data_IF_610160882371
#
_entry.id   IF_610160882371
#
_cell.length_a   1.000
_cell.length_b   1.000
_cell.length_c   1.000
_cell.angle_alpha   90.00
_cell.angle_beta   90.00
_cell.angle_gamma   90.00
#
_symmetry.space_group_name_H-M   'P 1'
#
loop_
_entity.id
_entity.type
_entity.pdbx_description
1 polymer ?
#
# COMPACT_ATOMS: atom_id res chain seq x y z
N UNK A 1 26.09 6.24 -26.87
CA UNK A 1 27.06 6.90 -25.22
C UNK A 1 26.30 8.68 -25.16
N UNK A 2 26.25 8.97 -24.59
CA UNK A 2 25.46 9.97 -24.31
C UNK A 2 25.17 10.52 -22.74
N UNK A 3 26.30 11.57 -22.44
CA UNK A 3 26.60 11.98 -21.10
C UNK A 3 25.50 12.87 -20.49
N UNK A 4 24.19 11.78 -19.46
CA UNK A 4 23.77 12.54 -18.27
C UNK A 4 24.44 12.55 -16.83
N UNK A 5 25.20 13.71 -17.15
CA UNK A 5 26.04 14.70 -16.22
C UNK A 5 26.40 16.17 -16.56
N UNK A 6 24.91 16.46 -15.78
CA UNK A 6 25.26 17.58 -14.91
C UNK A 6 23.79 18.43 -14.11
N UNK A 7 23.89 18.39 -12.89
CA UNK A 7 23.30 19.47 -12.34
C UNK A 7 21.63 18.91 -11.36
N UNK A 8 21.70 18.12 -11.31
CA UNK A 8 20.49 17.88 -9.64
C UNK A 8 21.61 16.80 -8.42
N UNK A 9 21.21 17.07 -7.42
CA UNK A 9 21.99 16.55 -6.45
C UNK A 9 22.06 14.89 -6.48
N UNK A 10 23.28 14.42 -6.74
CA UNK A 10 23.34 12.96 -7.14
C UNK A 10 23.00 12.13 -5.86
N UNK A 11 21.69 11.84 -5.68
CA UNK A 11 21.27 10.91 -4.35
C UNK A 11 21.58 9.71 -5.59
N UNK A 12 22.38 8.47 -4.95
CA UNK A 12 22.66 7.52 -4.91
C UNK A 12 21.71 6.52 -5.51
N UNK A 13 21.28 5.78 -6.12
CA UNK A 13 20.15 5.11 -6.70
C UNK A 13 19.57 4.08 -5.37
N UNK A 14 20.40 3.67 -4.76
CA UNK A 14 20.01 2.67 -3.16
C UNK A 14 18.67 4.08 -2.73
N UNK A 15 19.52 5.14 -2.43
CA UNK A 15 18.83 6.32 -2.04
C UNK A 15 17.86 7.09 -2.02
N UNK A 16 17.36 7.01 -3.69
CA UNK A 16 16.20 6.98 -4.60
C UNK A 16 15.72 5.72 -3.58
N UNK A 17 15.79 4.47 -3.99
CA UNK A 17 15.06 3.13 -3.84
C UNK A 17 14.48 2.86 -2.44
N UNK A 18 15.34 3.46 -1.31
CA UNK A 18 14.34 3.96 -0.22
C UNK A 18 13.43 4.76 0.17
N UNK A 19 13.49 5.63 -0.67
CA UNK A 19 12.65 6.98 -0.73
C UNK A 19 11.30 6.22 -1.44
N UNK A 20 11.35 5.47 -2.40
CA UNK A 20 10.21 5.16 -2.70
C UNK A 20 9.58 3.52 -2.23
N UNK A 21 10.60 2.87 -1.11
CA UNK A 21 10.07 1.62 -0.51
C UNK A 21 9.28 2.57 0.81
N UNK A 22 9.55 3.40 1.25
CA UNK A 22 9.15 4.53 2.58
C UNK A 22 7.53 4.87 1.58
N UNK A 23 7.31 5.00 0.79
CA UNK A 23 6.11 5.00 0.06
C UNK A 23 4.84 4.18 0.34
N UNK A 24 5.57 2.92 -0.02
CA UNK A 24 4.89 1.47 -0.29
C UNK A 24 5.00 1.37 1.08
N UNK A 25 5.81 1.13 2.28
CA UNK A 25 5.58 1.09 3.56
C UNK A 25 4.56 1.98 4.46
N UNK A 26 4.26 3.12 4.15
CA UNK A 26 3.08 3.92 4.45
C UNK A 26 1.93 3.45 4.08
N UNK A 27 1.99 3.06 2.68
CA UNK A 27 0.59 2.53 2.07
C UNK A 27 0.15 1.30 2.98
N UNK A 28 1.02 0.45 2.99
CA UNK A 28 1.06 -0.93 4.11
C UNK A 28 0.73 -0.46 5.52
N UNK A 29 1.03 0.22 6.04
CA UNK A 29 1.07 1.17 7.07
C UNK A 29 -0.71 1.13 7.09
N UNK A 30 -0.97 2.29 6.41
CA UNK A 30 -2.18 2.89 6.39
C UNK A 30 -3.59 1.99 6.48
N UNK A 31 -3.44 0.81 4.97
CA UNK A 31 -3.98 -0.18 4.77
C UNK A 31 -4.46 -1.01 5.87
N UNK A 32 -3.42 -1.56 6.39
CA UNK A 32 -3.40 -3.03 7.57
C UNK A 32 -3.44 -2.46 9.16
N UNK A 33 -2.91 -1.20 9.05
CA UNK A 33 -2.93 -0.53 10.52
C UNK A 33 -4.90 -0.81 11.13
N UNK A 34 -5.70 -0.22 10.18
CA UNK A 34 -7.37 -0.30 10.15
C UNK A 34 -7.55 -2.06 11.05
N UNK A 35 -7.36 -2.77 10.70
CA UNK A 35 -7.67 -4.42 10.79
C UNK A 35 -7.55 -4.68 12.08
N UNK A 36 -6.45 -4.56 12.84
CA UNK A 36 -5.54 -4.92 14.12
C UNK A 36 -6.86 -3.50 15.29
N UNK A 37 -7.25 -2.48 14.98
CA UNK A 37 -7.47 -1.61 15.76
C UNK A 37 -9.06 -1.26 15.23
N UNK A 38 -9.36 -2.11 14.53
CA UNK A 38 -11.56 -2.36 14.61
C UNK A 38 -12.07 -2.44 15.83
N UNK A 39 -11.71 -2.82 16.80
CA UNK A 39 -12.64 -3.07 18.14
C UNK A 39 -12.02 -2.07 18.75
N UNK A 40 -10.94 -0.79 18.75
CA UNK A 40 -10.84 0.10 19.10
C UNK A 40 -11.60 1.44 18.63
N UNK A 41 -12.24 1.18 16.97
CA UNK A 41 -12.82 2.32 16.76
C UNK A 41 -13.92 2.17 16.70
N UNK A 42 -14.88 0.87 16.88
CA UNK A 42 -16.12 0.04 17.19
C UNK A 42 -16.28 0.93 18.59
N UNK A 43 -15.55 1.05 19.40
CA UNK A 43 -15.95 1.53 20.86
C UNK A 43 -15.88 3.06 20.80
N UNK A 44 -14.50 3.49 19.79
CA UNK A 44 -14.87 5.15 19.57
C UNK A 44 -16.20 5.75 19.41
N UNK A 45 -16.76 5.19 18.30
CA UNK A 45 -18.03 5.44 17.86
C UNK A 45 -19.10 5.02 18.63
N UNK A 46 -18.96 3.95 19.70
CA UNK A 46 -20.23 3.12 19.74
C UNK A 46 -21.21 2.37 18.80
N UNK A 47 -20.16 1.59 17.70
CA UNK A 47 -20.55 1.15 16.53
C UNK A 47 -20.26 -0.33 16.44
N UNK A 48 -21.01 -1.35 15.75
CA UNK A 48 -20.69 -2.57 15.75
C UNK A 48 -19.17 -2.82 14.89
N UNK A 49 -18.42 -3.69 14.78
CA UNK A 49 -17.50 -4.37 13.89
C UNK A 49 -17.60 -4.16 12.72
N UNK A 50 -18.93 -4.36 12.35
CA UNK A 50 -19.79 -4.93 10.68
C UNK A 50 -19.66 -3.12 10.20
N UNK A 51 -20.10 -2.24 11.16
CA UNK A 51 -20.24 -1.01 10.50
C UNK A 51 -18.34 -0.84 10.61
N UNK A 52 -18.18 -0.54 11.61
CA UNK A 52 -16.59 -0.09 12.03
C UNK A 52 -15.69 -0.66 10.60
N UNK A 53 -16.26 -1.47 9.92
CA UNK A 53 -15.37 -2.03 8.79
C UNK A 53 -15.98 -2.04 7.51
N UNK A 54 -16.73 -0.70 7.32
CA UNK A 54 -17.38 0.25 6.41
C UNK A 54 -15.62 1.08 6.04
N UNK A 55 -15.09 1.45 7.09
CA UNK A 55 -13.83 2.07 7.12
C UNK A 55 -12.71 1.90 6.16
N UNK A 56 -12.88 -0.13 6.17
CA UNK A 56 -11.69 -0.61 5.43
C UNK A 56 -12.02 -0.75 4.12
N UNK A 57 -13.40 -1.23 3.93
CA UNK A 57 -14.02 -1.32 2.61
C UNK A 57 -13.82 0.06 1.71
N UNK A 58 -14.33 1.00 2.42
CA UNK A 58 -14.50 1.93 1.56
C UNK A 58 -13.06 2.99 1.39
N UNK A 59 -11.86 2.20 1.95
CA UNK A 59 -10.35 2.15 1.24
C UNK A 59 -10.22 1.52 0.43
N UNK A 60 -10.68 0.17 0.34
CA UNK A 60 -10.31 -0.84 -0.75
C UNK A 60 -11.17 -0.04 -1.62
N UNK A 61 -12.31 0.25 -1.75
CA UNK A 61 -13.09 1.09 -3.09
C UNK A 61 -12.13 1.99 -4.08
N UNK A 62 -11.84 2.97 -2.80
CA UNK A 62 -10.44 4.08 -3.17
C UNK A 62 -9.66 3.52 -3.90
N UNK A 63 -8.93 2.11 -3.53
CA UNK A 63 -7.94 1.69 -4.35
C UNK A 63 -8.77 1.62 -6.07
N UNK A 64 -9.71 0.99 -5.92
CA UNK A 64 -10.36 0.45 -7.27
C UNK A 64 -10.53 1.70 -8.18
N UNK A 65 -11.44 2.84 -7.34
CA UNK A 65 -11.26 3.88 -8.40
C UNK A 65 -10.02 4.89 -8.59
N UNK A 66 -9.25 5.01 -7.74
CA UNK A 66 -7.95 5.27 -7.75
C UNK A 66 -7.45 5.54 -8.48
N UNK A 67 -6.98 3.62 -9.10
CA UNK A 67 -5.81 3.57 -9.70
C UNK A 67 -6.13 3.65 -11.19
N UNK A 68 -7.48 3.59 -12.01
CA UNK A 68 -7.59 3.90 -13.36
C UNK A 68 -7.95 5.83 -13.07
N UNK A 69 -8.37 6.05 -11.95
CA UNK A 69 -8.75 7.67 -12.60
C UNK A 69 -7.36 8.29 -12.61
N UNK A 70 -6.21 8.01 -11.78
CA UNK A 70 -4.97 8.64 -11.72
C UNK A 70 -3.80 8.44 -11.94
N UNK A 71 -4.16 6.71 -13.10
CA UNK A 71 -2.91 6.35 -14.11
C UNK A 71 -3.88 7.28 -15.12
N UNK A 72 -4.84 7.17 -15.74
CA UNK A 72 -4.80 8.55 -16.69
C UNK A 72 -4.74 10.01 -16.67
N UNK A 73 -5.25 10.55 -15.12
CA UNK A 73 -4.71 12.00 -15.24
C UNK A 73 -3.75 12.04 -14.88
N UNK A 74 -2.40 11.08 -14.30
CA UNK A 74 -1.36 10.99 -14.75
C UNK A 74 -0.23 10.86 -15.44
N UNK A 75 -0.44 10.13 -16.55
CA UNK A 75 -0.19 9.45 -17.67
C UNK A 75 0.97 10.06 -18.42
N UNK A 76 0.91 11.78 -18.50
CA UNK A 76 1.77 12.38 -19.22
C UNK A 76 2.75 13.57 -17.96
N UNK A 77 2.17 13.12 -16.89
CA UNK A 77 2.79 13.83 -15.63
C UNK A 77 4.59 13.12 -15.25
N UNK A 78 5.68 13.97 -14.98
CA UNK A 78 6.67 13.55 -14.14
C UNK A 78 6.63 12.85 -13.51
N UNK A 79 7.10 11.33 -13.70
CA UNK A 79 7.02 10.70 -12.34
C UNK A 79 7.00 11.14 -10.85
N UNK A 80 8.45 12.34 -10.68
CA UNK A 80 8.02 13.04 -9.20
C UNK A 80 7.08 13.63 -8.74
N UNK A 81 6.40 14.21 -9.72
CA UNK A 81 5.27 15.37 -9.30
C UNK A 81 3.83 14.38 -9.00
N UNK A 82 3.82 12.98 -10.00
CA UNK A 82 3.03 12.28 -9.63
C UNK A 82 3.15 11.70 -8.51
N UNK A 83 4.06 10.94 -7.42
CA UNK A 83 4.83 10.31 -6.48
C UNK A 83 4.59 11.83 -5.37
N UNK A 84 4.54 13.51 -6.22
CA UNK A 84 4.09 14.09 -4.87
C UNK A 84 3.14 14.21 -5.07
N UNK A 85 2.17 14.19 -5.85
CA UNK A 85 0.73 14.45 -5.67
C UNK A 85 -0.04 13.43 -4.57
N UNK A 86 0.54 12.09 -5.24
CA UNK A 86 -0.01 10.80 -4.57
C UNK A 86 0.45 10.77 -3.05
N UNK A 87 1.57 11.39 -2.29
CA UNK A 87 1.94 11.04 -1.01
C UNK A 87 1.46 12.40 -0.32
N UNK A 88 1.19 13.24 -1.09
CA UNK A 88 0.56 14.56 -0.87
C UNK A 88 -1.07 14.45 -0.17
N UNK A 89 -1.71 13.35 -0.92
CA UNK A 89 -3.04 13.00 -0.52
C UNK A 89 -2.76 11.95 0.81
N UNK A 90 -1.81 11.38 0.50
CA UNK A 90 -1.54 10.42 1.76
C UNK A 90 -1.40 11.05 3.09
N UNK A 91 -0.77 11.93 2.92
CA UNK A 91 -0.62 13.34 3.97
C UNK A 91 -1.64 13.63 4.37
N UNK A 92 -2.84 14.45 3.32
CA UNK A 92 -3.50 15.14 3.81
C UNK A 92 -4.70 14.29 4.23
N UNK A 93 -5.28 12.95 3.75
CA UNK A 93 -6.32 12.13 3.94
C UNK A 93 -5.87 10.91 5.27
N UNK A 94 -4.99 10.73 5.52
CA UNK A 94 -4.25 9.80 6.83
C UNK A 94 -4.45 10.89 7.48
N UNK A 95 -4.14 12.14 7.53
CA UNK A 95 -4.37 13.42 8.87
C UNK A 95 -5.61 13.22 9.21
N UNK A 96 -6.54 13.62 8.00
CA UNK A 96 -8.03 13.80 7.93
C UNK A 96 -8.38 12.61 8.99
N UNK A 97 -8.06 11.64 8.51
CA UNK A 97 -8.71 10.43 9.18
C UNK A 97 -8.64 10.34 10.97
N UNK A 98 -6.94 10.92 11.04
CA UNK A 98 -6.79 10.57 12.38
C UNK A 98 -7.69 11.84 12.93
N UNK A 99 -8.24 12.64 13.22
CA UNK A 99 -9.53 13.77 12.82
C UNK A 99 -10.61 13.69 12.84
N UNK A 100 -11.30 12.75 12.46
CA UNK A 100 -12.52 12.26 12.21
C UNK A 100 -13.20 12.07 13.07
N UNK A 101 -14.61 12.45 13.32
CA UNK A 101 -15.48 13.12 14.72
C UNK A 101 -16.69 12.30 14.69
N UNK A 102 -17.11 11.46 13.34
CA UNK A 102 -17.88 10.64 13.67
C UNK A 102 -16.96 8.96 12.19
N UNK A 103 -18.13 8.05 12.42
CA UNK A 103 -17.70 7.15 11.79
C UNK A 103 -17.76 7.56 10.25
N UNK A 104 -19.10 7.66 9.75
CA UNK A 104 -19.46 8.49 8.29
C UNK A 104 -17.80 9.29 7.87
N UNK A 105 -17.46 10.28 8.34
CA UNK A 105 -16.54 11.40 8.33
C UNK A 105 -15.12 10.21 8.24
N UNK A 106 -14.78 9.36 8.96
CA UNK A 106 -14.23 7.77 8.71
C UNK A 106 -14.01 7.27 7.50
N UNK A 107 -15.61 6.62 7.43
CA UNK A 107 -15.27 6.17 5.99
C UNK A 107 -14.99 6.90 5.01
N UNK A 108 -15.57 8.11 4.74
CA UNK A 108 -15.11 9.01 3.67
C UNK A 108 -13.54 9.52 3.73
N UNK A 109 -12.94 9.66 4.82
CA UNK A 109 -11.65 9.73 4.83
C UNK A 109 -10.92 8.78 4.40
N UNK A 110 -11.03 7.59 4.42
CA UNK A 110 -10.89 6.38 4.03
C UNK A 110 -10.91 6.20 2.71
N UNK A 111 -11.83 5.71 2.06
CA UNK A 111 -11.83 5.91 0.65
C UNK A 111 -11.32 7.25 -0.18
N UNK A 112 -11.22 8.15 0.47
CA UNK A 112 -10.02 9.58 -0.21
C UNK A 112 -8.76 8.85 0.32
N UNK A 113 -7.85 8.32 1.66
CA UNK A 113 -6.93 7.51 1.47
C UNK A 113 -6.62 6.22 0.95
N UNK A 114 -7.94 5.97 0.18
CA UNK A 114 -7.33 4.82 -0.58
C UNK A 114 -6.81 5.01 -1.67
N UNK A 115 -7.41 6.00 -2.40
CA UNK A 115 -7.77 6.60 -3.96
C UNK A 115 -6.26 6.64 -4.65
N UNK A 116 -4.88 7.33 -3.80
CA UNK A 116 -3.72 7.39 -4.14
C UNK A 116 -2.99 5.99 -4.14
N UNK A 117 -3.88 4.50 -3.48
CA UNK A 117 -2.91 4.05 -3.35
C UNK A 117 -1.88 2.65 -4.51
N UNK A 118 -3.04 2.67 -5.44
CA UNK A 118 -2.51 1.68 -6.63
C UNK A 118 -2.07 2.60 -7.59
N UNK A 119 -2.23 3.85 -7.79
CA UNK A 119 -1.11 4.71 -8.42
C UNK A 119 0.12 5.29 -8.06
N UNK A 120 0.21 5.28 -6.61
CA UNK A 120 1.58 5.61 -5.93
C UNK A 120 1.97 4.13 -6.68
N UNK A 121 1.89 2.85 -5.77
CA UNK A 121 2.65 1.85 -5.82
C UNK A 121 3.00 1.19 -7.68
N UNK A 122 2.35 1.70 -8.62
CA UNK A 122 2.54 1.38 -9.69
C UNK A 122 3.45 2.02 -10.12
N UNK A 123 3.30 3.83 -9.97
CA UNK A 123 4.32 4.94 -9.96
C UNK A 123 5.68 4.94 -9.68
N UNK A 124 5.85 4.31 -8.62
CA UNK A 124 7.04 3.69 -7.18
C UNK A 124 7.60 2.45 -8.16
N UNK A 125 7.31 1.47 -8.77
CA UNK A 125 7.66 0.05 -8.92
C UNK A 125 8.27 0.37 -10.38
N UNK A 126 7.53 1.39 -11.73
CA UNK A 126 7.90 2.01 -12.66
C UNK A 126 9.10 2.49 -12.83
N UNK A 127 8.67 3.85 -11.57
CA UNK A 127 10.25 4.44 -11.55
C UNK A 127 11.71 3.75 -11.09
N UNK A 128 11.51 2.68 -10.48
CA UNK A 128 12.74 1.98 -9.79
C UNK A 128 13.23 0.86 -10.96
N UNK A 129 12.30 0.98 -12.04
CA UNK A 129 12.19 -0.34 -13.12
C UNK A 129 13.13 0.67 -13.85
N UNK A 130 12.86 1.77 -13.97
CA UNK A 130 13.71 3.21 -15.28
C UNK A 130 14.70 3.03 -14.79
N UNK A 131 15.56 3.43 -13.53
CA UNK A 131 16.37 3.45 -13.40
C UNK A 131 17.26 2.09 -12.95
N UNK A 132 16.90 1.03 -12.99
CA UNK A 132 17.15 -0.02 -12.82
C UNK A 132 18.40 -0.45 -14.28
N UNK A 133 19.33 -1.41 -14.12
CA UNK A 133 20.44 -1.47 -15.08
C UNK A 133 19.18 -2.76 -15.92
N UNK A 134 19.57 -2.93 -16.90
CA UNK A 134 18.37 -3.88 -17.73
C UNK A 134 17.98 -5.32 -17.28
N UNK A 135 19.43 -5.55 -16.67
CA UNK A 135 18.96 -7.23 -16.30
C UNK A 135 18.71 -7.12 -14.58
N UNK A 136 18.35 -5.86 -13.86
CA UNK A 136 18.23 -6.05 -12.89
C UNK A 136 16.78 -5.31 -12.72
N UNK A 137 15.74 -4.82 -12.86
CA UNK A 137 14.69 -4.29 -13.49
C UNK A 137 13.69 -5.08 -12.00
N UNK A 138 13.55 -6.05 -12.25
CA UNK A 138 12.84 -7.14 -11.23
C UNK A 138 13.36 -6.96 -9.84
N UNK A 139 14.17 -7.13 -9.51
CA UNK A 139 15.05 -6.97 -8.57
C UNK A 139 15.26 -5.28 -8.14
N UNK A 140 14.84 -4.90 -8.94
CA UNK A 140 14.84 -2.64 -8.39
C UNK A 140 13.02 -2.76 -7.64
N UNK A 141 12.24 -3.64 -8.31
CA UNK A 141 11.04 -3.23 -8.35
C UNK A 141 10.75 -4.09 -7.01
N UNK A 142 11.49 -5.09 -6.47
CA UNK A 142 11.10 -5.92 -5.50
C UNK A 142 11.92 -5.05 -4.00
N UNK A 143 12.76 -4.59 -4.12
CA UNK A 143 13.33 -3.30 -3.29
C UNK A 143 12.09 -2.35 -2.64
N UNK A 144 11.16 -1.60 -3.90
CA UNK A 144 10.19 -1.05 -3.63
C UNK A 144 9.24 -2.00 -2.89
N UNK A 145 8.97 -2.81 -3.03
CA UNK A 145 8.04 -3.72 -2.33
C UNK A 145 8.37 -4.21 -0.89
N UNK A 146 9.59 -4.02 -0.66
CA UNK A 146 9.63 -4.80 0.31
C UNK A 146 9.37 -3.73 1.95
N UNK A 147 9.06 -2.54 1.25
CA UNK A 147 8.44 -1.63 2.33
C UNK A 147 7.24 -1.93 2.59
N UNK A 148 6.24 -2.53 1.98
CA UNK A 148 5.06 -3.44 2.19
C UNK A 148 5.02 -4.78 3.03
N UNK A 149 6.18 -5.77 2.55
CA UNK A 149 6.89 -6.07 3.32
C UNK A 149 7.10 -5.65 5.40
N UNK A 150 7.78 -4.80 5.10
CA UNK A 150 8.49 -4.35 6.53
C UNK A 150 7.15 -3.76 6.94
N UNK A 151 6.57 -2.93 6.53
CA UNK A 151 5.18 -2.58 7.24
C UNK A 151 4.23 -3.55 7.58
N UNK A 152 3.95 -4.62 7.13
CA UNK A 152 3.20 -6.38 7.77
C UNK A 152 3.84 -6.31 8.62
N UNK A 153 4.92 -7.12 8.75
CA UNK A 153 6.09 -7.97 10.06
C UNK A 153 6.13 -6.88 10.94
N UNK A 154 6.59 -5.35 10.58
CA UNK A 154 7.11 -4.77 11.87
C UNK A 154 6.23 -3.34 12.11
N UNK A 155 5.65 -2.84 11.06
CA UNK A 155 4.94 -1.52 11.15
C UNK A 155 3.51 -1.92 11.89
N UNK A 156 2.46 -2.56 11.26
CA UNK A 156 1.51 -2.97 11.77
C UNK A 156 1.48 -3.49 13.01
N UNK A 157 1.98 -4.18 14.10
CA UNK A 157 2.40 -4.32 14.88
C UNK A 157 2.82 -3.44 15.97
N UNK A 158 3.54 -2.24 15.42
CA UNK A 158 3.97 -1.37 16.02
C UNK A 158 2.88 -0.16 16.42
N UNK A 159 2.66 0.07 14.98
CA UNK A 159 1.03 1.10 15.32
C UNK A 159 -0.18 0.17 16.38
N UNK A 160 -0.31 -0.75 16.01
CA UNK A 160 -1.49 -2.07 17.25
C UNK A 160 -1.13 -1.56 18.40
N UNK A 161 0.06 -1.80 18.97
CA UNK A 161 0.74 -1.39 20.31
C UNK A 161 0.22 -0.07 20.50
N UNK A 162 0.59 0.70 19.65
CA UNK A 162 0.27 2.23 19.92
C UNK A 162 -1.51 2.64 20.19
N UNK A 163 -1.98 1.63 19.13
CA UNK A 163 -3.27 1.95 19.13
C UNK A 163 -4.05 1.57 20.46
N UNK A 164 -3.60 0.35 20.84
CA UNK A 164 -4.45 -0.06 22.01
C UNK A 164 -3.79 0.24 23.65
N UNK A 165 -2.80 1.03 23.50
CA UNK A 165 -2.32 1.72 24.15
C UNK A 165 -2.25 3.21 24.92
N UNK A 166 -2.89 3.82 23.70
CA UNK A 166 -2.99 4.88 23.63
C UNK A 166 -3.92 5.29 22.85
N UNK A 167 -4.14 5.68 21.46
CA UNK A 167 -5.71 5.57 20.39
C UNK A 167 -4.98 5.33 18.93
N UNK A 168 -6.13 4.87 18.70
CA UNK A 168 -5.93 5.11 16.90
C UNK A 168 -5.86 5.76 16.29
N UNK A 169 -6.46 6.93 16.50
CA UNK A 169 -6.01 8.32 15.88
C UNK A 169 -4.41 8.78 15.81
N UNK A 170 -3.55 7.87 16.48
CA UNK A 170 -1.66 8.63 16.81
C UNK A 170 -1.37 7.99 15.52
N UNK A 171 -1.96 6.91 15.17
CA UNK A 171 -1.73 5.78 13.98
C UNK A 171 -1.86 6.39 12.61
N UNK A 172 -2.62 6.74 12.36
CA UNK A 172 -3.10 7.56 11.26
C UNK A 172 -2.73 8.75 11.14
N UNK A 173 -2.28 9.78 12.31
CA UNK A 173 -1.45 10.93 12.54
C UNK A 173 -0.12 10.15 12.00
N UNK A 174 0.37 9.31 12.88
CA UNK A 174 2.25 9.09 12.79
C UNK A 174 1.81 8.89 10.93
N UNK A 175 1.46 7.98 10.20
CA UNK A 175 0.97 7.73 8.88
C UNK A 175 1.39 8.66 8.38
N UNK A 176 0.59 10.15 8.41
CA UNK A 176 0.67 11.37 8.14
C UNK A 176 2.06 11.75 8.28
N UNK A 177 2.52 11.68 9.12
CA UNK A 177 3.63 12.64 9.69
C UNK A 177 4.57 11.82 8.33
N UNK A 178 4.67 10.27 8.29
CA UNK A 178 5.66 9.53 7.63
C UNK A 178 5.34 9.95 6.04
N UNK A 179 3.94 10.24 6.03
CA UNK A 179 3.93 10.40 4.20
C UNK A 179 4.77 12.02 4.05
N UNK A 180 4.70 12.96 5.33
CA UNK A 180 5.10 14.19 4.87
C UNK A 180 6.72 14.13 5.21
N UNK A 181 7.23 13.11 5.82
CA UNK A 181 8.70 13.03 5.68
C UNK A 181 9.20 12.49 4.12
N UNK A 182 8.08 11.91 3.93
CA UNK A 182 8.34 10.99 2.21
C UNK A 182 8.40 12.51 1.20
N UNK A 183 7.55 13.03 1.63
CA UNK A 183 7.28 14.55 0.28
C UNK A 183 8.57 14.76 0.82
N UNK A 184 9.11 15.31 1.81
CA UNK A 184 10.58 15.87 1.56
C UNK A 184 11.67 15.13 1.41
N UNK A 185 11.98 14.12 1.10
CA UNK A 185 12.60 12.96 0.82
C UNK A 185 12.65 13.18 -0.72
N UNK A 186 11.35 12.87 -1.68
CA UNK A 186 10.81 12.35 -2.44
C UNK A 186 11.57 14.23 -3.86
N UNK A 187 11.27 15.34 -2.67
CA UNK A 187 11.71 16.43 -2.99
C UNK A 187 13.45 16.73 -3.15
N UNK A 188 13.56 16.02 -2.16
CA UNK A 188 15.48 16.10 -2.54
C UNK A 188 16.05 15.12 -2.99
N UNK A 189 15.60 13.67 -3.28
CA UNK A 189 16.37 12.64 -3.91
C UNK A 189 15.52 12.20 -5.18
N UNK A 190 14.52 12.02 -5.38
CA UNK A 190 13.97 11.67 -5.80
C UNK A 190 13.78 12.21 -7.82
N UNK A 191 14.89 12.20 -8.83
CA UNK A 191 15.32 12.98 -9.83
C UNK A 191 13.66 13.43 -11.04
N UNK A 192 13.69 15.01 -11.34
CA UNK A 192 12.72 15.53 -12.11
C UNK A 192 12.79 14.89 -13.65
N UNK A 193 12.79 13.62 -14.31
CA UNK A 193 13.09 13.25 -15.33
C UNK A 193 11.87 13.20 -16.15
N UNK A 194 11.64 13.96 -17.39
CA UNK A 194 10.50 13.73 -18.59
C UNK A 194 10.46 11.94 -18.78
N UNK A 195 9.16 11.89 -18.84
CA UNK A 195 8.42 10.56 -19.41
C UNK A 195 8.41 10.73 -20.80
N UNK A 196 9.08 9.32 -21.06
CA UNK A 196 10.38 9.53 -22.33
C UNK A 196 9.16 8.63 -23.18
N UNK A 197 7.57 7.99 -22.96
CA UNK A 197 7.13 7.13 -23.28
C UNK A 197 4.93 7.59 -22.54
N UNK A 198 4.57 8.35 -23.32
CA UNK A 198 2.69 8.32 -23.54
C UNK A 198 2.43 7.28 -23.53
N UNK A 199 2.18 6.44 -22.66
CA UNK A 199 1.33 4.80 -22.83
C UNK A 199 -0.18 5.14 -23.26
N UNK A 200 -0.70 4.67 -24.54
CA UNK A 200 -1.97 4.53 -24.79
C UNK A 200 -3.06 3.91 -23.70
N UNK A 201 -3.73 4.49 -23.38
CA UNK A 201 -4.96 4.21 -22.60
C UNK A 201 -5.66 2.54 -22.81
N UNK A 202 -5.95 2.86 -23.94
CA UNK A 202 -6.61 1.91 -25.20
C UNK A 202 -6.18 0.72 -25.20
N UNK A 203 -4.40 0.96 -25.59
CA UNK A 203 -3.80 -0.36 -25.14
C UNK A 203 -3.93 -0.91 -24.32
N UNK A 204 -3.78 -0.11 -23.33
CA UNK A 204 -4.15 -0.89 -21.58
C UNK A 204 -5.13 -1.59 -21.17
N UNK A 205 -6.05 -0.94 -21.60
CA UNK A 205 -7.85 -1.36 -21.30
C UNK A 205 -7.75 -2.06 -22.39
N UNK A 206 -7.51 -2.78 -23.50
CA UNK A 206 -7.60 -3.67 -24.11
C UNK A 206 -7.24 -4.93 -23.97
N UNK A 207 -6.73 -5.11 -22.57
CA UNK A 207 -5.84 -6.22 -21.96
C UNK A 207 -7.12 -6.99 -21.14
N UNK A 208 -8.37 -6.25 -20.88
CA UNK A 208 -9.37 -6.54 -20.36
C UNK A 208 -10.37 -7.39 -21.35
N UNK A 209 -9.58 -7.51 -22.58
CA UNK A 209 -10.76 -8.28 -23.62
C UNK A 209 -10.59 -9.98 -23.51
N UNK A 210 -9.08 -10.09 -22.84
CA UNK A 210 -8.88 -11.45 -22.89
C UNK A 210 -9.30 -12.35 -21.91
N UNK A 211 -9.96 -13.30 -21.90
CA UNK A 211 -11.08 -14.29 -21.21
C UNK A 211 -10.16 -14.61 -19.98
N UNK A 212 -8.93 -15.51 -20.06
CA UNK A 212 -7.62 -15.70 -19.28
C UNK A 212 -7.07 -14.75 -18.17
N UNK A 213 -7.80 -13.15 -18.40
CA UNK A 213 -7.21 -12.31 -17.58
C UNK A 213 -8.33 -12.13 -16.56
N UNK A 214 -9.59 -12.14 -17.07
CA UNK A 214 -10.91 -12.17 -16.21
C UNK A 214 -10.83 -13.91 -15.06
N UNK A 215 -10.20 -14.50 -15.56
CA UNK A 215 -10.02 -16.04 -14.99
C UNK A 215 -9.01 -15.61 -13.47
N UNK A 216 -8.16 -15.04 -13.96
CA UNK A 216 -7.02 -14.89 -13.18
C UNK A 216 -7.37 -13.77 -12.06
N UNK A 217 -8.38 -12.95 -12.81
CA UNK A 217 -9.00 -11.89 -11.97
C UNK A 217 -9.76 -12.62 -10.72
N UNK A 218 -10.54 -13.58 -11.34
CA UNK A 218 -11.36 -14.36 -10.30
C UNK A 218 -10.65 -14.72 -9.33
N UNK A 219 -9.37 -15.31 -9.59
CA UNK A 219 -8.81 -16.48 -9.04
C UNK A 219 -8.37 -15.32 -7.32
N UNK A 220 -7.50 -14.30 -8.01
CA UNK A 220 -7.21 -13.34 -6.93
C UNK A 220 -8.15 -13.28 -6.17
N UNK A 221 -9.85 -12.18 -6.89
CA UNK A 221 -10.63 -11.98 -5.93
C UNK A 221 -11.17 -12.87 -5.12
N UNK A 222 -11.07 -14.19 -5.41
CA UNK A 222 -11.42 -14.97 -4.19
C UNK A 222 -10.79 -15.42 -3.24
N UNK A 223 -9.23 -15.66 -4.02
CA UNK A 223 -8.02 -15.54 -3.01
C UNK A 223 -8.44 -14.84 -2.01
N UNK A 224 -7.74 -13.37 -2.25
CA UNK A 224 -7.35 -12.64 -1.90
C UNK A 224 -9.15 -12.22 -0.80
N UNK A 225 -10.06 -11.96 -1.67
CA UNK A 225 -11.19 -11.73 -0.52
C UNK A 225 -11.54 -12.58 0.30
N UNK A 226 -11.29 -13.67 0.62
CA UNK A 226 -11.15 -14.91 1.55
C UNK A 226 -10.78 -14.71 2.67
N UNK A 227 -9.17 -14.30 1.99
CA UNK A 227 -8.11 -13.58 3.27
C UNK A 227 -7.96 -12.51 3.78
N UNK A 228 -8.80 -11.46 3.17
CA UNK A 228 -9.14 -10.27 3.60
C UNK A 228 -10.46 -9.64 4.67
N UNK A 229 -11.53 -11.13 4.20
CA UNK A 229 -11.97 -11.05 5.17
C UNK A 229 -12.35 -11.45 6.61
N UNK A 230 -11.45 -12.78 6.51
CA UNK A 230 -10.59 -13.34 8.10
C UNK A 230 -9.82 -12.04 8.73
N UNK A 231 -9.03 -11.80 7.82
CA UNK A 231 -7.78 -10.87 8.67
C UNK A 231 -8.65 -9.68 9.25
N UNK A 232 -9.73 -8.90 8.56
CA UNK A 232 -10.46 -7.89 9.06
C UNK A 232 -10.78 -7.81 10.22
N UNK A 233 -11.58 -8.98 10.73
CA UNK A 233 -12.19 -9.24 11.69
C UNK A 233 -10.92 -10.18 12.85
N UNK A 234 -9.99 -9.96 12.20
CA UNK A 234 -9.14 -11.04 13.45
C UNK A 234 -9.06 -10.96 14.96
N UNK A 235 -8.78 -9.53 14.98
CA UNK A 235 -8.99 -8.68 16.35
C UNK A 235 -10.03 -8.52 17.48
N UNK A 236 -11.30 -8.70 16.61
CA UNK A 236 -12.66 -8.85 17.09
C UNK A 236 -12.52 -10.63 17.42
N UNK A 237 -12.58 -11.66 16.66
CA UNK A 237 -12.16 -12.78 16.73
C UNK A 237 -11.07 -13.30 18.04
N UNK A 238 -10.25 -13.04 17.98
CA UNK A 238 -9.38 -12.98 18.96
C UNK A 238 -9.76 -12.88 20.52
N UNK A 239 -10.32 -11.36 20.34
CA UNK A 239 -10.89 -10.99 21.82
C UNK A 239 -12.22 -11.69 21.97
N UNK A 240 -13.15 -11.79 21.20
CA UNK A 240 -14.71 -12.51 21.43
C UNK A 240 -14.85 -13.71 21.44
N UNK A 241 -14.32 -14.41 20.68
CA UNK A 241 -14.20 -15.87 20.32
C UNK A 241 -13.45 -16.35 20.78
N UNK A 242 -12.08 -16.07 20.88
CA UNK A 242 -10.78 -16.96 21.69
C UNK A 242 -10.43 -16.46 22.98
N UNK A 243 -11.06 -15.35 23.39
CA UNK A 243 -10.78 -14.71 24.78
C UNK A 243 -9.29 -14.76 25.28
N UNK A 244 -8.56 -14.42 24.59
CA UNK A 244 -7.37 -14.32 24.83
C UNK A 244 -7.05 -12.80 24.80
N UNK A 245 -5.47 -12.24 25.53
CA UNK A 245 -5.44 -11.15 25.61
C UNK A 245 -4.29 -10.25 24.63
N UNK A 246 -5.22 -9.05 24.63
CA UNK A 246 -4.73 -8.22 23.57
C UNK A 246 -3.63 -7.89 22.73
N UNK A 247 -2.37 -8.26 23.24
CA UNK A 247 -1.45 -8.60 22.72
C UNK A 247 -1.14 -9.56 21.96
N UNK A 248 -1.90 -10.42 21.84
CA UNK A 248 -2.13 -11.71 21.05
C UNK A 248 -2.37 -11.59 19.21
N UNK A 249 -3.24 -9.85 19.03
CA UNK A 249 -3.69 -9.86 18.13
C UNK A 249 -2.07 -9.24 17.40
N UNK A 250 -1.04 -8.67 18.22
CA UNK A 250 0.19 -8.32 17.08
C UNK A 250 0.98 -9.42 17.21
N UNK A 251 0.85 -10.75 17.70
CA UNK A 251 1.28 -11.70 17.91
C UNK A 251 0.89 -12.38 16.30
N UNK A 252 -0.61 -12.32 16.07
CA UNK A 252 -1.43 -12.84 15.04
C UNK A 252 -0.49 -12.00 13.79
N UNK A 253 -0.42 -10.41 13.94
CA UNK A 253 0.05 -9.27 12.63
C UNK A 253 1.35 -9.94 12.22
N UNK A 254 1.89 -10.30 13.13
CA UNK A 254 3.69 -10.57 12.83
C UNK A 254 3.42 -11.99 12.13
N UNK A 255 2.92 -12.97 12.67
CA UNK A 255 2.37 -14.78 11.85
C UNK A 255 2.15 -14.29 10.61
N UNK A 256 0.92 -13.36 10.28
CA UNK A 256 0.43 -13.14 8.96
C UNK A 256 1.51 -12.54 8.23
N UNK A 257 2.16 -11.41 8.67
CA UNK A 257 3.78 -10.81 7.60
C UNK A 257 4.44 -11.63 7.39
N UNK A 258 4.79 -12.59 8.39
CA UNK A 258 5.93 -13.84 8.05
C UNK A 258 5.19 -14.66 7.07
N UNK A 259 3.97 -14.66 7.12
CA UNK A 259 3.71 -15.73 5.93
C UNK A 259 3.08 -15.12 5.07
N UNK A 260 3.12 -14.18 4.53
CA UNK A 260 2.67 -13.30 3.33
C UNK A 260 4.02 -13.84 2.54
N UNK A 261 5.31 -13.23 3.60
CA UNK A 261 6.77 -12.88 2.76
C UNK A 261 7.61 -14.46 2.86
N UNK A 262 7.10 -15.47 3.60
CA UNK A 262 7.37 -17.20 3.27
C UNK A 262 6.77 -17.39 1.99
N UNK A 263 5.63 -17.03 1.73
CA UNK A 263 4.37 -17.29 0.77
C UNK A 263 5.18 -16.78 -0.35
N UNK A 264 5.47 -15.45 -0.37
CA UNK A 264 5.65 -14.93 -1.59
C UNK A 264 7.36 -15.37 -2.36
N UNK A 265 8.13 -15.45 -1.36
CA UNK A 265 9.68 -16.58 -1.43
C UNK A 265 8.98 -17.72 -1.71
N UNK A 266 8.55 -18.20 -1.22
CA UNK A 266 8.64 -19.34 -1.62
C UNK A 266 7.96 -19.99 -3.15
N UNK A 267 6.70 -19.12 -3.05
CA UNK A 267 6.14 -19.44 -4.84
C UNK A 267 6.78 -18.66 -5.53
N UNK A 268 7.67 -17.02 -5.53
CA UNK A 268 8.21 -16.96 -6.30
C UNK A 268 9.62 -17.68 -7.07
N UNK A 269 10.03 -18.88 -5.86
CA UNK A 269 10.91 -19.35 -6.21
C UNK A 269 10.53 -20.44 -7.27
N UNK A 270 8.90 -21.11 -7.30
CA UNK A 270 8.40 -21.89 -7.71
C UNK A 270 8.12 -21.57 -9.16
N UNK A 271 7.86 -20.34 -9.07
CA UNK A 271 7.11 -19.80 -10.41
C UNK A 271 8.45 -19.46 -10.93
N UNK A 272 9.90 -19.24 -10.95
CA UNK A 272 10.77 -19.01 -11.57
C UNK A 272 11.14 -20.24 -12.11
N UNK A 273 10.71 -21.65 -11.55
CA UNK A 273 11.21 -22.85 -12.35
C UNK A 273 10.06 -23.69 -13.38
N UNK A 274 8.56 -22.69 -13.42
CA UNK A 274 7.53 -23.69 -14.26
C UNK A 274 6.12 -22.38 -13.59
N UNK A 275 6.72 -21.46 -14.52
CA UNK A 275 5.59 -20.02 -14.14
C UNK A 275 4.17 -20.57 -14.15
N UNK A 276 3.65 -21.25 -15.47
CA UNK A 276 2.24 -21.93 -15.69
C UNK A 276 1.97 -23.21 -15.03
N UNK A 277 2.53 -24.17 -14.32
CA UNK A 277 2.43 -24.66 -13.11
C UNK A 277 2.36 -24.31 -11.67
N UNK A 278 2.65 -22.98 -11.30
CA UNK A 278 2.76 -22.66 -10.19
C UNK A 278 1.63 -21.33 -10.16
N UNK A 279 1.14 -20.51 -11.22
CA UNK A 279 0.13 -19.63 -11.45
C UNK A 279 -1.40 -20.30 -12.03
N UNK A 280 -1.24 -21.59 -12.18
CA UNK A 280 -2.61 -22.21 -12.89
C UNK A 280 -3.04 -22.26 -14.52
#
# INVERSE_FOLDING_TARGET
MTNVANSQGNASTFTILIVLALGTFILGLSEFSMMPMLPLISETFSSTPAQSGYAISAYAIGVVVGAPLFMITTANMRKRNALLMFVSMMFLFNGLSAFANSLEQLILFRFLSGLPHGAYFAAAILLAADIAPADKRASFMSKVFMGLTIATIVGVPMVTLVGQNFSWRYCLAGTAVLALVALVLIVKYVPNVKNTAPTSILDELSVLKNKLVWTILGIIIIGFGGVFCVYTYIADTILEVTHTPAYTISIAMIMFGIGCTLGNYVLGKAADHSPLKTTG
#
